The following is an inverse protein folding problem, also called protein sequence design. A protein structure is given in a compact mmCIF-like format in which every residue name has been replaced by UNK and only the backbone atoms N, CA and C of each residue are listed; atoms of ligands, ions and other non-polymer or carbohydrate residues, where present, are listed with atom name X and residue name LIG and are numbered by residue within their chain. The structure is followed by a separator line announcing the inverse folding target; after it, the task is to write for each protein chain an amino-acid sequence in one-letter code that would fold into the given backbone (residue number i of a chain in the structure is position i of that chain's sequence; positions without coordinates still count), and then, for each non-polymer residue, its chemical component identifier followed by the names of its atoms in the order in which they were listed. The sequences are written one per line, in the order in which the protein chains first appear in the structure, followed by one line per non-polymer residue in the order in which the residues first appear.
data_IF_068187948960
#
_entry.id   IF_068187948960
#
_cell.length_a   1.000
_cell.length_b   1.000
_cell.length_c   1.000
_cell.angle_alpha   90.00
_cell.angle_beta   90.00
_cell.angle_gamma   90.00
#
_symmetry.space_group_name_H-M   'P 1'
#
loop_
_entity.id
_entity.type
_entity.pdbx_description
1 polymer ?
#
# COMPACT_ATOMS: atom_id res chain seq x y z
N UNK A 1 -1.76 8.61 -7.64
CA UNK A 1 -0.74 7.58 -7.92
C UNK A 1 -2.11 6.14 -8.61
N UNK A 2 -3.09 6.02 -7.94
CA UNK A 2 -4.03 5.31 -8.69
C UNK A 2 -4.70 5.32 -9.78
N UNK A 3 -5.00 6.37 -10.66
CA UNK A 3 -5.25 6.99 -12.01
C UNK A 3 -4.01 6.77 -12.52
N UNK A 4 -2.46 6.77 -12.10
CA UNK A 4 -1.43 6.45 -12.72
C UNK A 4 -1.11 5.00 -13.67
N UNK A 5 -1.57 4.23 -12.51
CA UNK A 5 -1.84 2.72 -12.86
C UNK A 5 -2.40 2.54 -13.37
N UNK A 6 -4.06 2.73 -13.18
CA UNK A 6 -5.04 2.44 -14.42
C UNK A 6 -4.87 3.26 -16.03
N UNK A 7 -3.75 4.16 -16.18
CA UNK A 7 -3.81 4.41 -17.43
C UNK A 7 -2.37 3.32 -17.83
N UNK A 8 -1.64 2.98 -17.35
CA UNK A 8 -0.47 2.19 -17.32
C UNK A 8 -0.94 1.15 -17.91
N UNK A 9 -2.10 0.28 -17.22
CA UNK A 9 -2.69 -1.01 -17.71
C UNK A 9 -3.66 -0.68 -18.88
N UNK A 10 -4.04 0.57 -18.99
CA UNK A 10 -4.91 0.77 -20.18
C UNK A 10 -3.86 0.61 -21.69
N UNK A 11 -2.72 1.24 -21.39
CA UNK A 11 -1.60 1.61 -22.19
C UNK A 11 -0.93 -0.08 -22.99
N UNK A 12 -0.85 -1.28 -21.66
CA UNK A 12 -1.03 -2.09 -22.02
C UNK A 12 -1.47 -3.09 -23.28
N UNK A 13 -2.73 -2.66 -22.77
CA UNK A 13 -3.48 -3.59 -24.38
C UNK A 13 -3.07 -2.90 -25.67
N UNK A 14 -3.03 -1.96 -25.85
CA UNK A 14 -2.37 -0.65 -27.05
C UNK A 14 -0.65 -1.41 -27.68
N UNK A 15 0.00 -2.03 -26.54
CA UNK A 15 1.53 -2.21 -26.61
C UNK A 15 1.37 -3.74 -26.68
N UNK A 16 0.76 -4.56 -25.78
CA UNK A 16 0.57 -5.79 -26.57
C UNK A 16 0.22 -5.81 -27.67
N UNK A 17 -0.44 -5.21 -28.50
CA UNK A 17 -0.53 -5.72 -29.50
C UNK A 17 0.18 -5.53 -30.60
N UNK A 18 1.33 -4.95 -30.36
CA UNK A 18 2.70 -4.12 -31.07
C UNK A 18 3.38 -5.36 -30.98
N UNK A 19 2.89 -6.65 -29.79
CA UNK A 19 4.25 -7.18 -30.28
C UNK A 19 5.79 -7.43 -29.65
N UNK A 20 6.20 -6.44 -29.07
CA UNK A 20 7.06 -6.05 -28.68
C UNK A 20 7.56 -6.42 -27.03
N UNK A 21 8.57 -7.44 -26.50
CA UNK A 21 8.60 -8.01 -25.55
C UNK A 21 9.62 -6.47 -24.76
N UNK A 22 10.00 -5.81 -25.12
CA UNK A 22 10.79 -4.94 -24.35
C UNK A 22 9.84 -3.98 -24.10
N UNK A 23 9.02 -3.69 -24.40
CA UNK A 23 8.35 -1.93 -24.41
C UNK A 23 6.84 -2.84 -23.44
N UNK A 24 6.75 -4.14 -22.84
CA UNK A 24 6.37 -4.61 -21.91
C UNK A 24 6.58 -4.57 -20.89
N UNK A 25 8.28 -4.80 -21.24
CA UNK A 25 8.86 -5.13 -19.22
C UNK A 25 8.94 -3.63 -19.28
N UNK A 26 9.74 -2.48 -20.11
CA UNK A 26 9.46 -1.28 -19.83
C UNK A 26 8.43 -0.47 -18.57
N UNK A 27 7.06 -0.98 -19.64
CA UNK A 27 6.23 -0.49 -19.06
C UNK A 27 5.75 -1.06 -17.72
N UNK A 28 6.14 -2.14 -17.46
CA UNK A 28 5.80 -3.14 -16.38
C UNK A 28 6.97 -2.84 -15.41
N UNK A 29 7.73 -2.25 -15.35
CA UNK A 29 8.98 -2.22 -14.76
C UNK A 29 8.90 -0.53 -14.12
N UNK A 30 8.34 0.41 -15.07
CA UNK A 30 7.86 1.83 -14.47
C UNK A 30 6.31 1.97 -13.85
N UNK A 31 5.94 0.63 -13.65
CA UNK A 31 4.57 0.41 -12.85
C UNK A 31 4.88 0.04 -11.76
N UNK A 32 6.08 -0.86 -11.48
CA UNK A 32 6.61 -1.51 -10.14
C UNK A 32 7.60 -0.13 -9.24
N UNK A 33 7.88 0.58 -10.40
CA UNK A 33 8.50 1.59 -9.68
C UNK A 33 7.68 3.01 -8.91
N UNK A 34 6.83 3.04 -9.47
CA UNK A 34 5.96 3.90 -8.52
C UNK A 34 5.11 3.22 -7.53
N UNK A 35 5.06 1.49 -7.51
CA UNK A 35 4.09 0.82 -6.47
C UNK A 35 5.01 1.21 -5.25
N UNK A 36 6.29 0.92 -5.72
CA UNK A 36 7.01 0.97 -4.48
C UNK A 36 7.25 1.95 -3.38
N UNK A 37 7.31 3.19 -3.89
CA UNK A 37 6.32 4.39 -3.06
C UNK A 37 5.36 4.30 -2.15
N UNK A 38 4.71 3.46 -2.73
CA UNK A 38 2.98 3.72 -2.44
C UNK A 38 3.02 2.66 -1.07
N UNK A 39 3.89 1.69 -1.01
CA UNK A 39 3.97 0.47 0.27
C UNK A 39 4.12 1.30 1.38
N UNK A 40 4.77 1.96 1.22
CA UNK A 40 5.16 2.80 2.87
C UNK A 40 3.46 3.53 3.46
N UNK A 41 3.11 4.23 2.25
CA UNK A 41 2.17 5.00 2.36
C UNK A 41 0.60 4.23 3.01
N UNK A 42 0.24 2.78 2.58
CA UNK A 42 -0.59 1.66 2.87
C UNK A 42 -0.14 1.48 4.01
N UNK A 43 0.79 1.22 4.68
CA UNK A 43 1.05 0.48 5.61
C UNK A 43 0.60 1.72 7.04
N UNK A 44 1.94 3.00 6.69
CA UNK A 44 1.12 3.89 7.91
C UNK A 44 -0.44 3.96 7.78
N UNK A 45 -1.18 3.52 6.70
CA UNK A 45 -2.62 4.49 6.86
C UNK A 45 -3.73 2.97 7.58
N UNK A 46 -2.34 1.57 7.13
CA UNK A 46 -3.38 0.52 7.77
C UNK A 46 -3.29 0.22 9.13
N UNK A 47 -2.00 0.75 10.03
CA UNK A 47 -1.83 0.87 11.30
C UNK A 47 -2.95 2.03 11.96
N UNK A 48 -3.03 2.86 11.46
CA UNK A 48 -4.13 4.21 11.85
C UNK A 48 -5.22 3.61 11.81
N UNK A 49 -5.83 3.13 10.93
CA UNK A 49 -7.08 1.84 10.97
C UNK A 49 -7.36 1.52 12.27
N UNK A 50 -6.11 0.93 11.94
CA UNK A 50 -6.12 -0.77 12.60
C UNK A 50 -5.78 -0.65 14.51
N UNK A 51 -5.49 0.54 14.99
CA UNK A 51 -5.37 0.52 15.98
C UNK A 51 -6.73 0.14 17.26
N UNK A 52 -6.72 -0.59 18.20
CA UNK A 52 -5.48 -0.46 18.97
C UNK A 52 -4.39 -1.68 18.52
N UNK A 53 -4.23 -2.59 17.79
CA UNK A 53 -3.38 -3.59 17.37
C UNK A 53 -2.25 -3.39 17.15
N UNK A 54 -0.76 -4.73 17.15
CA UNK A 54 0.15 -4.52 16.73
C UNK A 54 0.62 -3.89 14.84
N UNK A 55 1.20 -3.20 14.80
CA UNK A 55 2.07 -2.69 13.09
C UNK A 55 2.64 -4.12 12.67
N UNK A 56 2.90 -4.76 13.47
CA UNK A 56 3.35 -6.23 12.59
C UNK A 56 2.22 -6.99 12.25
N UNK A 57 1.21 -7.32 13.08
CA UNK A 57 0.27 -7.99 12.69
C UNK A 57 -1.18 -7.15 11.66
N UNK A 58 -0.80 -6.17 11.90
CA UNK A 58 -1.47 -5.07 10.77
C UNK A 58 -1.07 -5.18 9.07
N UNK A 59 -0.02 -4.85 9.22
CA UNK A 59 1.22 -5.01 8.11
C UNK A 59 1.01 -6.36 7.26
N UNK A 60 1.16 -7.44 8.34
CA UNK A 60 1.22 -8.94 7.72
C UNK A 60 -0.21 -9.60 7.14
N UNK A 61 -1.71 -9.16 7.91
CA UNK A 61 -2.72 -9.30 7.60
C UNK A 61 -3.23 -8.56 6.07
N UNK A 62 -2.82 -7.54 5.75
CA UNK A 62 -2.61 -6.66 4.76
C UNK A 62 -1.91 -7.30 3.66
N UNK A 63 -0.53 -7.99 4.27
CA UNK A 63 0.05 -8.26 2.75
C UNK A 63 -0.52 -9.71 2.39
N UNK A 64 -1.47 -10.34 3.19
CA UNK A 64 -1.43 -11.88 2.80
C UNK A 64 -2.75 -12.00 2.11
N UNK A 65 -3.71 -11.20 2.69
CA UNK A 65 -5.06 -10.36 2.41
C UNK A 65 -4.99 -9.95 0.65
N UNK A 66 -3.97 -9.23 0.48
CA UNK A 66 -3.69 -8.72 -1.42
C UNK A 66 -2.91 -10.26 -1.76
N UNK A 67 -2.15 -11.03 -1.32
CA UNK A 67 -1.19 -12.16 -2.25
C UNK A 67 -2.50 -12.93 -2.44
N UNK A 68 -3.52 -13.19 -1.46
CA UNK A 68 -4.79 -13.71 -1.50
C UNK A 68 -5.79 -13.59 -2.66
N UNK A 69 -6.13 -12.32 -2.71
CA UNK A 69 -7.29 -11.80 -3.85
C UNK A 69 -6.31 -11.71 -4.71
N UNK A 70 -4.80 -11.28 -4.86
CA UNK A 70 -4.44 -11.79 -6.31
C UNK A 70 -4.21 -12.53 -6.91
N UNK A 71 -3.94 -14.04 -6.23
CA UNK A 71 -4.03 -15.50 -6.42
C UNK A 71 -5.87 -15.74 -7.16
N UNK A 72 -6.32 -15.16 -6.31
CA UNK A 72 -7.71 -15.58 -6.91
C UNK A 72 -8.08 -14.64 -8.44
N UNK A 73 -7.73 -13.70 -8.20
CA UNK A 73 -7.84 -13.05 -9.75
C UNK A 73 -7.09 -13.72 -10.96
N UNK A 74 -5.91 -14.01 -10.67
CA UNK A 74 -5.00 -14.96 -11.43
C UNK A 74 -5.27 -15.98 -11.89
N UNK A 75 -6.04 -16.73 -11.02
CA UNK A 75 -6.69 -17.97 -11.56
C UNK A 75 -8.53 -17.41 -12.49
N UNK A 76 -9.00 -16.79 -12.39
CA UNK A 76 -9.89 -16.39 -13.45
C UNK A 76 -9.09 -15.16 -14.79
N UNK A 77 -8.06 -14.94 -14.42
CA UNK A 77 -7.25 -14.58 -15.55
C UNK A 77 -6.78 -15.78 -16.64
N UNK A 78 -6.68 -16.72 -15.60
CA UNK A 78 -6.26 -18.15 -16.48
C UNK A 78 -7.32 -18.58 -17.31
N UNK A 79 -8.82 -19.05 -16.89
CA UNK A 79 -9.72 -18.97 -17.69
C UNK A 79 -10.10 -18.23 -18.76
N UNK A 80 -9.95 -16.91 -18.86
CA UNK A 80 -10.01 -16.16 -19.86
C UNK A 80 -9.24 -16.66 -21.03
N UNK A 81 -7.96 -17.55 -21.11
CA UNK A 81 -7.07 -17.83 -22.09
C UNK A 81 -7.66 -18.91 -23.08
N UNK A 82 -8.09 -17.59 -24.12
CA UNK A 82 -8.33 -18.50 -25.65
C UNK A 82 -7.52 -19.39 -26.31
N UNK A 83 -7.84 -20.72 -25.94
CA UNK A 83 -6.51 -22.26 -26.39
C UNK A 83 -6.82 -21.96 -28.33
N UNK A 84 -8.05 -21.12 -28.60
CA UNK A 84 -8.17 -21.46 -29.87
C UNK A 84 -8.32 -19.54 -30.54
N UNK A 85 -7.39 -18.95 -30.07
CA UNK A 85 -7.56 -17.93 -30.43
C UNK A 85 -6.83 -17.32 -31.37
N UNK A 86 -7.11 -16.54 -32.48
CA UNK A 86 -5.92 -16.29 -33.68
C UNK A 86 -4.88 -14.83 -33.01
N UNK A 87 -3.41 -14.84 -32.88
CA UNK A 87 -2.74 -15.68 -33.11
C UNK A 87 -3.07 -16.73 -31.70
N UNK A 88 -2.19 -17.66 -31.18
CA UNK A 88 -2.58 -18.87 -30.67
C UNK A 88 -2.10 -18.29 -28.98
N UNK A 89 -3.10 -19.09 -27.91
CA UNK A 89 -3.20 -18.48 -26.93
C UNK A 89 -3.21 -16.94 -26.43
N UNK A 90 -4.17 -16.69 -27.54
CA UNK A 90 -4.90 -14.82 -27.02
C UNK A 90 -5.31 -14.82 -25.29
N UNK A 91 -4.50 -14.07 -24.72
CA UNK A 91 -4.97 -13.31 -23.38
C UNK A 91 -5.05 -11.91 -23.50
N UNK A 92 -5.91 -11.21 -24.04
CA UNK A 92 -6.37 -10.03 -24.76
C UNK A 92 -7.23 -10.00 -24.31
N UNK A 93 -8.59 -11.00 -23.71
CA UNK A 93 -9.88 -10.70 -22.97
C UNK A 93 -9.14 -10.93 -21.62
N UNK A 94 -8.18 -11.92 -20.73
CA UNK A 94 -7.19 -11.44 -19.72
C UNK A 94 -6.81 -9.83 -19.36
N UNK A 95 -6.34 -9.46 -20.47
CA UNK A 95 -5.67 -8.18 -20.19
C UNK A 95 -6.90 -6.68 -19.98
N UNK A 96 -8.20 -6.94 -20.91
CA UNK A 96 -9.11 -6.09 -20.79
C UNK A 96 -9.93 -6.05 -19.36
N UNK A 97 -10.21 -7.88 -19.08
CA UNK A 97 -10.53 -8.15 -17.51
C UNK A 97 -9.40 -7.05 -16.59
N UNK A 98 -8.24 -7.23 -16.80
CA UNK A 98 -7.15 -6.64 -15.89
C UNK A 98 -7.59 -5.01 -16.00
N UNK A 99 -7.82 -4.61 -17.08
CA UNK A 99 -8.07 -3.14 -17.12
C UNK A 99 -9.20 -2.65 -15.91
N UNK A 100 -10.09 -3.10 -16.52
CA UNK A 100 -11.55 -3.00 -15.66
C UNK A 100 -11.21 -3.20 -14.20
N UNK A 101 -10.92 -4.33 -13.61
CA UNK A 101 -10.50 -4.42 -12.47
C UNK A 101 -9.37 -3.35 -11.93
N UNK A 102 -8.72 -2.99 -12.61
CA UNK A 102 -8.00 -1.49 -12.57
C UNK A 102 -8.49 -0.32 -11.95
N UNK A 103 -9.64 -0.41 -13.17
CA UNK A 103 -10.80 0.96 -13.25
C UNK A 103 -11.45 0.86 -11.83
N UNK A 104 -12.19 -0.06 -11.33
CA UNK A 104 -13.21 -0.68 -10.37
C UNK A 104 -12.00 -0.29 -8.99
N UNK A 105 -10.86 -0.84 -9.13
CA UNK A 105 -9.86 -0.36 -7.89
C UNK A 105 -10.19 1.26 -7.92
N UNK A 106 -9.53 2.19 -8.73
CA UNK A 106 -9.77 3.39 -8.87
C UNK A 106 -11.02 4.42 -7.91
N UNK A 107 -12.03 3.54 -8.81
CA UNK A 107 -13.58 4.09 -8.21
C UNK A 107 -13.07 3.97 -6.60
N UNK A 108 -13.39 1.98 -6.38
CA UNK A 108 -12.91 2.41 -4.60
C UNK A 108 -12.42 2.82 -3.90
N UNK A 109 -10.94 3.00 -4.84
CA UNK A 109 -9.90 4.31 -3.71
C UNK A 109 -10.53 5.40 -4.15
N UNK A 110 -11.22 6.16 -4.62
CA UNK A 110 -12.26 7.63 -4.44
C UNK A 110 -12.90 7.42 -3.52
N UNK A 111 -14.00 6.57 -3.18
CA UNK A 111 -15.04 6.06 -2.28
C UNK A 111 -14.85 6.19 -0.95
N UNK A 112 -12.98 5.67 -0.73
CA UNK A 112 -12.92 4.67 0.75
C UNK A 112 -12.99 6.40 1.16
N UNK A 113 -13.21 6.72 2.75
CA UNK A 113 -13.05 7.85 3.27
C UNK A 113 -13.03 6.83 4.63
N UNK A 114 -11.37 6.60 4.91
CA UNK A 114 -10.52 6.00 6.37
C UNK A 114 -11.02 6.93 7.65
N UNK A 115 -11.86 6.34 8.53
CA UNK A 115 -11.61 7.19 9.50
C UNK A 115 -10.61 7.21 10.23
N UNK A 116 -10.01 8.12 10.60
CA UNK A 116 -8.89 8.41 11.80
C UNK A 116 -8.86 8.05 13.31
N UNK A 117 -9.10 6.91 13.21
CA UNK A 117 -9.41 6.23 14.36
C UNK A 117 -8.20 7.23 15.48
N UNK A 118 -6.65 6.59 15.53
CA UNK A 118 -6.18 7.45 16.17
C UNK A 118 -5.91 9.09 16.33
N UNK A 119 -6.05 9.95 15.15
CA UNK A 119 -6.64 11.13 15.59
C UNK A 119 -7.33 11.59 16.08
N UNK A 120 -8.83 10.81 16.46
CA UNK A 120 -9.82 10.81 16.80
C UNK A 120 -9.54 10.73 18.70
N UNK A 121 -8.56 9.31 19.00
CA UNK A 121 -8.53 9.36 20.10
C UNK A 121 -7.24 10.08 20.67
N UNK A 122 -6.12 10.46 19.83
CA UNK A 122 -5.49 11.71 20.42
C UNK A 122 -6.59 13.30 21.05
N UNK A 123 -7.18 13.56 19.90
CA UNK A 123 -9.03 14.59 20.44
C UNK A 123 -9.32 14.29 21.04
N UNK A 124 -9.81 13.32 22.14
CA UNK A 124 -9.82 12.69 23.06
C UNK A 124 -9.30 13.07 24.22
N UNK A 125 -7.77 12.45 24.10
CA UNK A 125 -7.13 12.71 25.20
C UNK A 125 -6.57 14.63 25.89
N UNK A 126 -6.54 14.92 24.26
CA UNK A 126 -6.06 16.60 24.48
C UNK A 126 -7.09 17.02 25.08
N UNK A 127 -8.72 16.58 25.08
CA UNK A 127 -9.85 17.70 25.76
C UNK A 127 -10.16 16.69 27.04
N UNK A 128 -9.50 15.66 27.43
CA UNK A 128 -9.89 14.90 28.98
C UNK A 128 -8.66 16.40 30.03
N UNK A 129 -9.31 16.37 30.84
CA UNK A 129 -8.29 17.08 32.09
C UNK A 129 -7.18 16.12 32.17
N UNK A 130 -5.78 16.60 31.81
CA UNK A 130 -4.99 14.87 32.48
C UNK A 130 -5.27 14.67 33.93
N UNK A 131 -4.81 13.78 34.18
CA UNK A 131 -5.33 13.13 35.26
C UNK A 131 -3.88 13.32 35.85
N UNK A 132 -3.49 13.62 37.64
CA UNK A 132 -2.52 14.28 38.09
C UNK A 132 -1.49 13.05 37.65
N UNK A 133 -0.16 13.37 36.77
CA UNK A 133 1.07 12.41 36.25
C UNK A 133 1.52 11.66 37.39
N UNK A 134 1.18 10.69 37.31
CA UNK A 134 1.65 9.30 38.27
C UNK A 134 3.47 9.46 38.05
N UNK A 135 3.98 9.17 39.15
CA UNK A 135 5.90 9.57 39.08
C UNK A 135 6.81 8.64 38.00
N UNK A 136 5.83 7.51 37.01
CA UNK A 136 6.55 6.75 36.77
C UNK A 136 6.64 7.09 35.31
N UNK A 137 5.22 8.14 34.49
CA UNK A 137 5.44 8.78 33.82
C UNK A 137 6.23 9.97 33.29
N UNK A 138 6.42 10.54 34.95
CA UNK A 138 7.69 11.52 34.67
C UNK A 138 8.61 10.99 34.62
N UNK A 139 9.30 10.26 35.02
CA UNK A 139 10.53 9.60 34.68
C UNK A 139 10.76 9.18 33.47
N UNK A 140 10.08 8.52 32.80
CA UNK A 140 10.50 7.89 31.24
C UNK A 140 10.36 9.17 30.12
N UNK A 141 9.38 10.16 30.47
CA UNK A 141 9.71 11.60 29.68
C UNK A 141 11.31 12.51 30.38
N UNK A 142 11.64 11.82 31.64
CA UNK A 142 13.03 12.43 31.39
C UNK A 142 14.03 11.85 31.07
N UNK A 143 13.74 10.02 31.48
CA UNK A 143 15.00 9.41 30.53
C UNK A 143 14.87 9.60 28.93
N UNK A 144 14.32 9.67 28.34
CA UNK A 144 13.65 9.38 27.00
C UNK A 144 14.54 11.24 26.83
N UNK A 145 13.96 12.29 27.33
CA UNK A 145 14.98 13.84 27.29
C UNK A 145 16.19 13.34 27.70
N UNK A 146 16.98 12.88 28.62
CA UNK A 146 18.26 12.99 28.88
C UNK A 146 19.33 12.37 27.49
N UNK A 147 18.30 10.81 27.25
CA UNK A 147 19.09 10.05 25.98
C UNK A 147 19.45 11.08 25.00
N UNK A 148 18.04 11.94 25.15
CA UNK A 148 18.09 12.50 23.42
C UNK A 148 19.14 13.95 23.68
N UNK A 149 19.50 14.57 25.15
CA UNK A 149 20.82 15.37 24.91
C UNK A 149 21.65 14.44 25.27
N UNK A 150 21.86 13.12 25.91
CA UNK A 150 23.32 12.72 25.56
C UNK A 150 23.45 12.51 24.22
N UNK A 151 23.02 12.14 22.68
CA UNK A 151 23.09 11.50 21.69
C UNK A 151 23.40 13.16 20.70
N UNK A 152 22.95 14.16 21.83
CA UNK A 152 23.40 15.17 20.60
C UNK A 152 24.03 15.97 21.09
N UNK A 153 25.07 15.39 22.48
CA UNK A 153 26.19 16.65 22.76
C UNK A 153 27.55 15.59 22.79
N UNK A 154 27.58 14.94 22.48
CA UNK A 154 28.57 13.83 21.83
C UNK A 154 28.58 13.55 19.93
N UNK A 155 28.07 14.85 19.75
CA UNK A 155 28.99 14.98 18.17
C UNK A 155 29.53 13.98 17.51
N UNK A 156 29.60 12.49 17.08
CA UNK A 156 30.47 11.67 16.68
C UNK A 156 29.83 10.72 15.81
N UNK A 157 30.08 10.31 14.77
CA UNK A 157 29.74 9.08 13.73
C UNK A 157 29.83 7.90 14.11
N UNK A 158 28.95 7.56 13.17
CA UNK A 158 29.14 5.67 12.35
C UNK A 158 29.21 5.12 13.62
N UNK A 159 28.43 3.65 13.52
CA UNK A 159 28.54 2.76 12.14
C UNK A 159 27.21 1.96 11.66
#
# INVERSE_FOLDING_TARGET
MAPLMCSTYVALIFIVRSGSFAAILYVNSLNQFFLSFMVPVVIELGVEVSYPIPESVSTSILWQSAQLIGFILMLFMDNFRDENGTPHNNMFKGLIFQACMSGVCVLLCFVYNGPMKRSEAEKVENLAPKPPMTHRELSYGQQSAETLIITDVDGTEKV
#
